data_IF_367877736030
#
_entry.id   IF_367877736030
#
_cell.length_a   1.000
_cell.length_b   1.000
_cell.length_c   1.000
_cell.angle_alpha   90.00
_cell.angle_beta   90.00
_cell.angle_gamma   90.00
#
_symmetry.space_group_name_H-M   'P 1'
#
loop_
_entity.id
_entity.type
_entity.pdbx_description
1 polymer ?
#
# COMPACT_ATOMS: atom_id res chain seq x y z
N UNK A 1 -3.74 -6.55 -5.03
CA UNK A 1 -3.95 -5.44 -3.60
C UNK A 1 -2.30 -5.12 -3.12
N UNK A 2 -1.99 -6.65 -2.75
CA UNK A 2 -0.34 -6.18 -2.01
C UNK A 2 0.53 -5.70 -2.90
N UNK A 3 0.65 -5.90 -4.26
CA UNK A 3 1.48 -4.53 -4.97
C UNK A 3 1.02 -3.71 -4.99
N UNK A 4 -0.21 -3.17 -4.66
CA UNK A 4 -0.30 -1.51 -4.67
C UNK A 4 0.16 -1.29 -2.95
N UNK A 5 -0.16 -2.11 -2.39
CA UNK A 5 0.09 -1.55 -1.03
C UNK A 5 1.77 -1.54 -0.37
N UNK A 6 2.48 -2.33 -1.18
CA UNK A 6 3.94 -2.54 -0.88
C UNK A 6 4.23 -1.61 -2.14
N UNK A 7 3.84 -0.87 -2.94
CA UNK A 7 4.01 0.44 -4.12
C UNK A 7 3.88 1.71 -2.80
N UNK A 8 2.61 1.69 -2.15
CA UNK A 8 2.18 2.75 -1.12
C UNK A 8 3.42 2.88 0.02
N UNK A 9 3.77 1.72 0.48
CA UNK A 9 4.66 1.80 1.38
C UNK A 9 5.97 1.78 1.11
N UNK A 10 6.76 1.95 0.13
CA UNK A 10 7.91 2.53 -0.60
C UNK A 10 7.48 3.92 -0.95
N UNK A 11 6.23 4.63 -0.57
CA UNK A 11 6.44 6.22 -0.96
C UNK A 11 5.88 6.49 -2.27
N UNK A 12 5.54 5.59 -3.07
CA UNK A 12 4.96 5.95 -4.86
C UNK A 12 4.13 6.48 -4.65
N UNK A 13 3.59 7.39 -5.34
CA UNK A 13 2.49 8.46 -5.67
C UNK A 13 1.29 7.53 -6.36
N UNK A 14 0.45 7.63 -5.92
CA UNK A 14 -0.87 7.03 -6.94
C UNK A 14 -0.81 7.41 -8.13
N UNK A 15 -0.41 8.29 -8.78
CA UNK A 15 0.01 8.29 -10.41
C UNK A 15 1.03 7.45 -10.60
N UNK A 16 2.00 7.42 -9.88
CA UNK A 16 3.23 6.63 -10.09
C UNK A 16 2.64 4.81 -9.80
N UNK A 17 2.11 4.43 -8.99
CA UNK A 17 1.38 3.19 -8.96
C UNK A 17 0.53 3.03 -9.99
N UNK A 18 -0.08 3.96 -10.86
CA UNK A 18 -0.96 3.32 -11.76
C UNK A 18 -0.37 3.11 -13.01
N UNK A 19 0.71 4.60 -13.47
CA UNK A 19 1.73 3.82 -14.23
C UNK A 19 2.45 2.50 -14.49
N UNK A 20 2.87 2.34 -13.02
CA UNK A 20 3.62 1.07 -13.23
C UNK A 20 2.54 -0.23 -12.93
N UNK A 21 1.20 -0.75 -12.49
CA UNK A 21 0.45 -0.90 -12.54
C UNK A 21 -0.44 -1.29 -14.30
N UNK A 22 -0.29 -0.18 -15.04
CA UNK A 22 -0.99 -0.04 -16.40
C UNK A 22 -2.35 0.23 -16.34
N UNK A 23 -2.91 1.06 -15.00
CA UNK A 23 -4.18 1.49 -14.69
C UNK A 23 -4.37 2.83 -14.54
N UNK A 24 -5.68 3.08 -14.34
CA UNK A 24 -5.94 4.80 -14.18
C UNK A 24 -5.84 5.13 -12.68
N UNK A 25 -5.32 6.56 -12.32
CA UNK A 25 -5.28 6.83 -11.01
C UNK A 25 -6.69 6.58 -10.04
N UNK A 26 -7.52 6.50 -10.88
CA UNK A 26 -8.97 6.52 -10.15
C UNK A 26 -8.95 5.23 -9.99
N UNK A 27 -8.61 3.95 -10.75
CA UNK A 27 -8.46 2.95 -10.16
C UNK A 27 -7.74 2.14 -8.99
N UNK A 28 -6.44 2.79 -8.90
CA UNK A 28 -5.69 2.90 -8.27
C UNK A 28 -6.57 3.78 -6.42
N UNK A 29 -7.00 4.60 -6.83
CA UNK A 29 -7.65 5.37 -5.56
C UNK A 29 -8.65 4.43 -5.05
N UNK A 30 -9.21 3.62 -5.68
CA UNK A 30 -10.38 2.91 -6.10
C UNK A 30 -9.80 1.41 -4.71
N UNK A 31 -8.77 0.99 -5.52
CA UNK A 31 -8.26 0.04 -4.22
C UNK A 31 -7.47 0.16 -3.08
N UNK A 32 -7.09 1.35 -3.11
CA UNK A 32 -6.28 2.20 -2.22
C UNK A 32 -7.80 2.21 -0.79
N UNK A 33 -8.66 2.62 -1.37
CA UNK A 33 -9.48 2.58 -0.48
C UNK A 33 -10.07 1.42 0.17
N UNK A 34 -10.29 0.79 -0.92
CA UNK A 34 -10.99 -0.64 -0.31
C UNK A 34 -9.27 -1.13 0.58
N UNK A 35 -8.54 -1.43 0.35
CA UNK A 35 -7.67 -1.65 1.51
C UNK A 35 -7.56 -1.19 3.02
N UNK A 36 -7.90 0.20 2.81
CA UNK A 36 -7.60 0.75 4.29
C UNK A 36 -8.98 0.39 5.23
N UNK A 37 -10.14 0.24 4.20
CA UNK A 37 -11.21 -0.46 4.33
C UNK A 37 -11.18 -1.58 5.31
N UNK A 38 -10.62 -2.55 4.83
CA UNK A 38 -10.19 -4.19 4.61
C UNK A 38 -9.10 -3.94 6.20
N UNK A 39 -7.95 -2.79 5.98
CA UNK A 39 -7.04 -2.75 7.45
C UNK A 39 -8.10 -1.67 8.67
N UNK A 40 -9.11 -1.07 8.58
CA UNK A 40 -9.68 -0.55 8.98
C UNK A 40 -8.75 0.71 9.57
N UNK A 41 -8.40 1.19 8.44
CA UNK A 41 -7.26 2.69 9.02
C UNK A 41 -7.89 3.54 8.12
N UNK A 42 -7.55 4.81 8.51
CA UNK A 42 -7.80 5.89 7.57
C UNK A 42 -6.50 6.93 7.35
N UNK A 43 -5.50 6.52 7.14
CA UNK A 43 -4.57 6.97 6.23
C UNK A 43 -3.29 6.21 5.90
N UNK A 44 -2.59 6.79 4.66
CA UNK A 44 -1.44 5.90 4.20
C UNK A 44 -0.81 5.14 5.38
N UNK A 45 -0.55 6.09 6.58
CA UNK A 45 0.80 6.19 7.42
C UNK A 45 0.17 4.55 8.22
N UNK A 46 -1.30 4.85 8.50
CA UNK A 46 -1.98 3.95 9.29
C UNK A 46 -2.07 2.23 8.38
N UNK A 47 -1.97 2.64 7.38
CA UNK A 47 -2.07 1.21 6.24
C UNK A 47 -0.47 0.76 6.23
N UNK A 48 -0.01 1.32 6.25
CA UNK A 48 1.38 0.52 5.85
C UNK A 48 1.78 -0.11 7.59
N UNK A 49 1.85 1.19 8.72
CA UNK A 49 1.70 -0.20 9.98
C UNK A 49 0.91 -0.87 10.34
N UNK A 50 0.20 -1.11 9.89
CA UNK A 50 -1.00 -2.23 10.29
C UNK A 50 -0.22 -3.49 9.43
N UNK A 51 -0.54 -3.25 7.66
CA UNK A 51 0.30 -4.45 7.03
C UNK A 51 1.79 -4.83 7.42
N UNK A 52 2.32 -4.09 8.28
CA UNK A 52 3.51 -4.57 8.47
C UNK A 52 3.29 -5.83 9.69
N UNK A 53 2.56 -5.28 10.33
CA UNK A 53 2.24 -5.76 11.81
C UNK A 53 1.54 -7.41 11.37
N UNK A 54 0.90 -6.98 10.35
CA UNK A 54 0.16 -8.18 9.78
C UNK A 54 0.95 -9.37 8.78
N UNK A 55 2.18 -9.39 9.07
CA UNK A 55 2.67 -9.53 7.47
C UNK A 55 2.92 -9.46 6.30
N UNK A 56 1.73 -8.53 5.78
CA UNK A 56 1.35 -8.31 4.36
C UNK A 56 2.43 -7.83 3.85
N UNK A 57 3.62 -7.20 4.12
CA UNK A 57 4.52 -6.59 3.76
C UNK A 57 5.91 -7.28 3.86
N UNK A 58 6.84 -6.70 2.39
CA UNK A 58 8.11 -6.91 2.59
C UNK A 58 8.60 -6.99 4.09
N UNK A 59 9.57 -7.85 5.04
CA UNK A 59 10.12 -7.73 5.83
C UNK A 59 11.74 -6.74 5.76
N UNK A 60 11.49 -5.40 5.47
CA UNK A 60 12.39 -4.88 4.62
C UNK A 60 13.33 -4.26 6.16
N UNK A 61 12.81 -3.68 6.96
CA UNK A 61 13.37 -3.23 8.05
C UNK A 61 13.99 -4.36 9.06
N UNK A 62 13.34 -5.78 9.16
CA UNK A 62 14.15 -7.00 10.12
C UNK A 62 15.57 -7.31 9.37
N UNK A 63 15.63 -6.57 8.47
CA UNK A 63 17.02 -7.29 7.74
C UNK A 63 18.34 -6.37 8.73
N UNK A 64 17.81 -5.27 9.77
CA UNK A 64 18.61 -4.35 10.20
C UNK A 64 19.14 -4.79 11.77
N UNK A 65 18.27 -6.40 12.11
CA UNK A 65 18.49 -6.78 13.31
C UNK A 65 19.90 -7.10 13.66
#
# INVERSE_FOLDING_TARGET
>A
EQDVLNLISRGFAYAEIAQLQGVSVHTVRTHIKSLYSKLAVHSRGEAVFEASKLGLLPRMGAVNL
#
